data_IF_621145548763
#
_entry.id   IF_621145548763
#
_cell.length_a   1.000
_cell.length_b   1.000
_cell.length_c   1.000
_cell.angle_alpha   90.00
_cell.angle_beta   90.00
_cell.angle_gamma   90.00
#
_symmetry.space_group_name_H-M   'P 1'
#
loop_
_entity.id
_entity.type
_entity.pdbx_description
1 polymer ?
#
# COMPACT_ATOMS: atom_id res chain seq x y z
N UNK A 1 62.24 3.89 -16.84
CA UNK A 1 61.17 4.36 -15.74
C UNK A 1 60.15 3.89 -16.31
N UNK A 2 59.25 3.01 -15.43
CA UNK A 2 58.03 2.43 -15.96
C UNK A 2 56.84 2.73 -14.93
N UNK A 3 56.01 3.19 -15.23
CA UNK A 3 54.98 3.45 -15.22
C UNK A 3 53.79 2.82 -14.68
N UNK A 4 53.16 2.78 -13.47
CA UNK A 4 52.62 1.58 -12.60
C UNK A 4 51.26 1.21 -13.42
N UNK A 5 50.51 0.03 -13.24
CA UNK A 5 49.39 -0.24 -13.83
C UNK A 5 48.01 0.60 -13.10
N UNK A 6 46.93 1.02 -13.56
CA UNK A 6 45.44 1.40 -12.89
C UNK A 6 44.85 -0.01 -12.90
N UNK A 7 44.94 -0.91 -11.98
CA UNK A 7 43.75 -1.60 -11.27
C UNK A 7 43.41 -0.92 -9.81
N UNK A 8 41.86 -0.55 -9.88
CA UNK A 8 41.66 -0.41 -8.87
C UNK A 8 39.67 -0.60 -9.14
N UNK A 9 39.11 -1.51 -9.09
CA UNK A 9 38.54 -1.57 -7.85
C UNK A 9 37.16 -1.14 -8.21
N UNK A 10 36.04 -1.86 -8.04
CA UNK A 10 34.94 -1.80 -7.38
C UNK A 10 33.98 -0.75 -7.27
N UNK A 11 33.52 0.12 -8.34
CA UNK A 11 32.05 0.41 -8.13
C UNK A 11 30.79 -0.63 -8.51
N UNK A 12 30.80 -1.62 -7.31
CA UNK A 12 29.38 -2.38 -6.86
C UNK A 12 28.86 -2.26 -5.91
N UNK A 13 28.80 -0.68 -5.20
CA UNK A 13 27.99 -0.27 -4.29
C UNK A 13 26.84 0.90 -4.62
N UNK A 14 26.27 1.44 -5.33
CA UNK A 14 25.15 2.06 -5.79
C UNK A 14 23.71 1.00 -6.02
N UNK A 15 23.35 0.20 -5.58
CA UNK A 15 22.05 -0.65 -5.71
C UNK A 15 21.86 0.07 -4.03
N UNK A 16 20.92 0.92 -4.16
CA UNK A 16 20.15 1.95 -3.68
C UNK A 16 19.02 0.89 -2.87
N UNK A 17 19.10 0.82 -1.65
CA UNK A 17 18.06 -0.10 -1.09
C UNK A 17 17.12 0.12 -0.48
N UNK A 18 16.68 1.47 -1.32
CA UNK A 18 15.19 2.21 -1.12
C UNK A 18 14.06 2.14 -1.56
N UNK A 19 13.92 0.52 -2.47
CA UNK A 19 12.83 0.32 -3.63
C UNK A 19 11.85 -0.80 -3.04
N UNK A 20 12.31 -1.26 -1.85
CA UNK A 20 11.88 -2.68 -1.37
C UNK A 20 10.72 -2.32 0.04
N UNK A 21 10.55 -1.27 0.18
CA UNK A 21 9.36 -1.17 1.58
C UNK A 21 8.16 -2.09 1.45
N UNK A 22 7.18 -2.15 0.50
CA UNK A 22 6.00 -2.41 0.84
C UNK A 22 5.95 -4.12 0.20
N UNK A 23 6.71 -4.99 -0.57
CA UNK A 23 6.54 -6.30 -0.65
C UNK A 23 7.30 -6.98 1.21
N UNK A 24 8.33 -6.10 1.38
CA UNK A 24 8.84 -6.66 2.27
C UNK A 24 8.27 -6.72 3.74
N UNK A 25 7.40 -5.50 4.33
CA UNK A 25 6.72 -5.55 5.52
C UNK A 25 5.33 -6.98 5.39
N UNK A 26 4.42 -6.70 3.51
CA UNK A 26 3.73 -8.51 3.19
C UNK A 26 4.98 -9.32 4.04
N UNK A 27 5.80 -9.89 3.05
CA UNK A 27 6.36 -10.88 3.83
C UNK A 27 6.87 -11.00 4.83
N UNK A 28 7.06 -10.21 6.20
CA UNK A 28 7.25 -10.33 7.45
C UNK A 28 6.25 -10.36 8.08
N UNK A 29 5.20 -9.14 7.57
CA UNK A 29 3.22 -10.15 8.40
C UNK A 29 2.85 -11.42 8.24
N UNK A 30 3.15 -11.77 7.20
CA UNK A 30 2.47 -13.30 6.83
C UNK A 30 3.55 -13.81 7.14
N UNK A 31 5.06 -13.65 7.50
CA UNK A 31 5.82 -14.73 8.01
C UNK A 31 5.17 -14.65 9.82
N UNK A 32 4.76 -13.68 10.16
CA UNK A 32 4.52 -13.72 11.80
C UNK A 32 2.89 -14.34 11.64
N UNK A 33 2.28 -14.34 11.09
CA UNK A 33 1.06 -14.90 11.06
C UNK A 33 1.24 -16.45 10.88
N UNK A 34 2.03 -17.04 10.22
CA UNK A 34 2.72 -18.23 9.72
C UNK A 34 2.82 -19.06 11.09
N UNK A 35 3.66 -18.26 11.83
CA UNK A 35 4.57 -18.58 13.12
C UNK A 35 3.18 -18.94 14.00
N UNK A 36 2.54 -17.78 14.41
CA UNK A 36 1.31 -17.86 15.26
C UNK A 36 0.40 -19.14 14.76
N UNK A 37 0.36 -19.43 13.69
CA UNK A 37 -0.53 -19.95 13.05
C UNK A 37 0.01 -21.72 13.56
N UNK A 38 1.02 -21.82 13.79
CA UNK A 38 2.04 -22.79 13.86
C UNK A 38 1.88 -23.08 15.43
N UNK A 39 2.01 -22.71 16.41
CA UNK A 39 1.93 -22.46 17.77
C UNK A 39 0.50 -22.93 17.98
N UNK A 40 -0.57 -22.19 17.24
CA UNK A 40 -1.76 -23.06 17.44
C UNK A 40 -1.84 -24.45 17.14
N UNK A 41 -1.76 -24.97 16.16
CA UNK A 41 -1.04 -26.55 15.64
C UNK A 41 -0.83 -27.38 16.43
N UNK A 42 0.71 -26.67 16.96
CA UNK A 42 1.14 -27.10 18.13
C UNK A 42 0.73 -27.87 19.62
N UNK A 43 -0.26 -26.54 20.06
CA UNK A 43 -1.05 -26.50 21.07
C UNK A 43 -2.21 -27.36 21.16
N UNK A 44 -2.91 -27.79 20.03
CA UNK A 44 -4.13 -28.45 19.28
C UNK A 44 -3.63 -29.90 19.39
N UNK A 45 -2.72 -30.35 18.57
CA UNK A 45 -1.73 -31.18 18.52
C UNK A 45 -1.63 -32.21 20.20
N UNK A 46 -0.79 -30.94 20.86
CA UNK A 46 -0.84 -31.79 22.33
C UNK A 46 -1.74 -31.64 23.03
N UNK A 47 -2.98 -30.70 23.07
CA UNK A 47 -3.85 -31.19 23.75
C UNK A 47 -4.39 -32.64 23.72
N UNK A 48 -4.43 -32.42 22.03
CA UNK A 48 -5.26 -34.28 21.42
C UNK A 48 -4.57 -35.17 22.21
N UNK A 49 -3.20 -35.14 21.82
CA UNK A 49 -2.46 -36.54 22.58
C UNK A 49 -2.32 -36.35 24.15
N UNK A 50 -2.45 -35.16 24.80
CA UNK A 50 -2.67 -35.66 25.99
C UNK A 50 -4.22 -36.08 26.18
N UNK A 51 -5.05 -35.71 25.71
CA UNK A 51 -6.51 -36.35 26.05
C UNK A 51 -6.73 -37.89 25.85
N UNK A 52 -5.64 -38.38 24.78
CA UNK A 52 -6.18 -39.58 24.06
C UNK A 52 -4.89 -40.62 25.21
N UNK A 53 -4.06 -40.07 25.64
CA UNK A 53 -3.10 -40.87 26.27
C UNK A 53 -3.63 -41.25 27.97
N UNK A 54 -4.36 -40.06 28.46
CA UNK A 54 -5.41 -39.77 29.70
C UNK A 54 -6.65 -40.76 29.74
N UNK A 55 -7.28 -40.46 28.71
CA UNK A 55 -8.36 -41.47 28.04
C UNK A 55 -7.74 -43.12 27.95
N UNK A 56 -6.84 -43.51 27.19
CA UNK A 56 -6.32 -44.96 27.41
C UNK A 56 -6.01 -45.18 28.73
N UNK A 57 -5.63 -44.40 29.97
CA UNK A 57 -5.40 -44.62 30.90
C UNK A 57 -6.20 -44.30 32.01
N UNK A 58 -7.01 -43.76 31.92
CA UNK A 58 -8.34 -43.91 32.79
C UNK A 58 -9.48 -45.32 32.17
N UNK A 59 -9.27 -45.69 31.30
CA UNK A 59 -9.93 -46.74 30.72
C UNK A 59 -9.37 -48.16 30.86
N UNK A 60 -8.06 -47.88 31.11
CA UNK A 60 -7.43 -49.16 31.59
C UNK A 60 -7.41 -49.45 33.38
N UNK A 61 -7.54 -48.16 33.65
CA UNK A 61 -7.95 -48.10 35.48
C UNK A 61 -8.97 -48.87 36.09
N UNK A 62 -10.56 -47.86 35.28
CA UNK A 62 -11.77 -48.70 35.07
C UNK A 62 -12.26 -49.76 34.68
N UNK A 63 -10.72 -50.85 34.68
CA UNK A 63 -10.81 -52.11 34.98
C UNK A 63 -11.05 -53.14 36.23
N UNK A 64 -10.50 -52.09 36.74
CA UNK A 64 -10.07 -52.86 38.13
C UNK A 64 -11.08 -52.83 39.38
N UNK A 65 -11.30 -54.03 39.46
CA UNK A 65 -12.33 -54.31 40.50
C UNK A 65 -12.08 -53.21 42.19
N UNK A 66 -13.40 -53.45 42.36
CA UNK A 66 -13.70 -52.33 43.71
C UNK A 66 -13.29 -51.17 43.51
N UNK A 67 -12.42 -50.58 42.92
CA UNK A 67 -11.50 -49.15 42.77
C UNK A 67 -11.44 -48.10 41.59
N UNK A 68 -11.85 -48.90 40.25
CA UNK A 68 -12.16 -48.81 38.92
C UNK A 68 -12.17 -47.63 38.95
N UNK A 69 -13.44 -47.33 39.64
CA UNK A 69 -14.52 -45.48 39.04
C UNK A 69 -13.25 -44.48 40.11
N UNK A 70 -13.48 -44.55 40.98
CA UNK A 70 -12.56 -44.09 41.60
C UNK A 70 -11.19 -43.76 41.29
N UNK A 71 -10.23 -44.87 40.86
CA UNK A 71 -9.19 -44.24 40.03
C UNK A 71 -8.90 -43.96 38.88
N UNK A 72 -9.96 -44.21 37.61
CA UNK A 72 -10.21 -43.51 36.25
C UNK A 72 -10.88 -42.06 36.40
N UNK A 73 -11.38 -41.63 37.38
CA UNK A 73 -12.27 -40.47 37.68
C UNK A 73 -11.39 -38.97 37.38
N UNK A 74 -10.36 -39.28 37.91
CA UNK A 74 -9.18 -37.59 38.02
C UNK A 74 -8.63 -37.70 36.34
N UNK A 75 -8.04 -38.86 35.75
CA UNK A 75 -7.61 -38.89 34.52
C UNK A 75 -8.76 -38.38 33.42
N UNK A 76 -9.92 -39.37 33.31
CA UNK A 76 -10.93 -38.19 32.83
C UNK A 76 -11.13 -36.70 32.88
N UNK A 77 -11.01 -36.37 34.53
CA UNK A 77 -11.28 -34.97 34.37
C UNK A 77 -9.43 -34.71 33.64
N UNK A 78 -8.74 -34.57 33.90
CA UNK A 78 -7.84 -34.18 33.22
C UNK A 78 -7.62 -34.43 31.68
N UNK A 79 -8.08 -35.32 31.28
CA UNK A 79 -8.32 -35.92 29.68
C UNK A 79 -9.46 -34.47 29.03
N UNK A 80 -10.51 -34.50 29.94
CA UNK A 80 -11.18 -33.20 29.64
C UNK A 80 -10.40 -31.67 29.48
N UNK A 81 -9.63 -31.53 30.41
CA UNK A 81 -8.46 -30.24 30.32
C UNK A 81 -7.17 -30.18 28.59
N UNK A 82 -6.98 -31.68 28.52
CA UNK A 82 -6.38 -31.97 27.20
C UNK A 82 -7.57 -31.47 26.01
N UNK A 83 -8.79 -31.16 25.86
CA UNK A 83 -9.71 -31.04 24.99
C UNK A 83 -10.22 -30.03 24.75
N UNK A 84 -9.78 -28.80 26.00
CA UNK A 84 -10.47 -27.76 26.46
C UNK A 84 -9.24 -27.35 25.67
N UNK A 85 -7.71 -27.65 25.64
CA UNK A 85 -6.54 -27.12 25.01
C UNK A 85 -6.22 -27.32 23.74
N UNK A 86 -6.88 -28.07 23.25
CA UNK A 86 -7.18 -28.84 21.59
C UNK A 86 -8.06 -27.78 21.17
N UNK A 87 -9.36 -27.72 21.87
CA UNK A 87 -10.32 -26.60 21.40
C UNK A 87 -9.71 -24.81 21.27
N UNK A 88 -8.96 -24.45 22.50
CA UNK A 88 -8.47 -23.35 22.32
C UNK A 88 -7.38 -23.37 21.26
N UNK A 89 -6.39 -24.14 21.05
CA UNK A 89 -5.49 -24.34 20.09
C UNK A 89 -6.49 -24.14 18.58
N UNK A 90 -7.64 -24.90 18.48
CA UNK A 90 -7.81 -24.61 16.98
C UNK A 90 -8.95 -22.95 17.12
N UNK A 91 -9.80 -22.72 18.01
CA UNK A 91 -10.10 -21.28 18.09
C UNK A 91 -9.28 -20.17 17.92
N UNK A 92 -8.00 -20.64 18.35
CA UNK A 92 -7.00 -19.64 17.96
C UNK A 92 -6.64 -19.75 16.46
N UNK A 93 -6.65 -20.63 16.12
CA UNK A 93 -5.99 -20.81 14.27
C UNK A 93 -7.08 -20.29 13.27
N UNK A 94 -8.49 -20.42 13.65
CA UNK A 94 -9.71 -19.14 13.21
C UNK A 94 -9.41 -18.06 13.43
N UNK A 95 -8.99 -17.17 14.78
CA UNK A 95 -8.89 -16.04 14.40
C UNK A 95 -7.82 -15.64 14.52
N UNK A 96 -6.59 -16.14 13.58
CA UNK A 96 -5.38 -16.37 13.79
C UNK A 96 -5.73 -15.55 11.40
N UNK A 97 -6.74 -16.74 10.93
CA UNK A 97 -6.90 -16.66 9.61
C UNK A 97 -7.68 -15.49 9.57
N UNK A 98 -8.99 -15.17 10.52
CA UNK A 98 -9.31 -14.04 9.69
C UNK A 98 -8.60 -12.35 9.98
N UNK A 99 -7.82 -12.71 11.25
CA UNK A 99 -6.32 -11.32 11.29
C UNK A 99 -5.77 -11.50 9.86
N UNK A 100 -5.01 -12.89 9.35
CA UNK A 100 -4.61 -12.81 8.02
C UNK A 100 -5.08 -12.36 6.73
N UNK A 101 -6.32 -12.19 6.48
CA UNK A 101 -7.49 -12.20 5.62
C UNK A 101 -7.51 -10.68 5.75
N UNK A 102 -7.81 -10.03 7.01
CA UNK A 102 -8.02 -8.41 7.80
C UNK A 102 -6.89 -7.45 7.03
N UNK A 103 -5.46 -8.14 7.80
CA UNK A 103 -4.34 -7.57 7.03
C UNK A 103 -4.23 -7.53 5.88
N UNK A 104 -4.26 -8.66 5.34
CA UNK A 104 -4.21 -8.48 3.74
C UNK A 104 -4.72 -7.53 2.85
N UNK A 105 -6.22 -7.75 3.25
CA UNK A 105 -6.92 -6.46 3.08
C UNK A 105 -6.48 -5.22 3.08
N UNK A 106 -6.34 -4.92 3.91
CA UNK A 106 -6.17 -3.56 4.83
C UNK A 106 -4.32 -3.12 4.10
N UNK A 107 -3.62 -3.88 3.34
CA UNK A 107 -2.32 -4.10 2.67
C UNK A 107 -2.33 -3.85 1.17
N UNK A 108 -3.66 -4.37 0.71
CA UNK A 108 -4.07 -3.75 -0.74
C UNK A 108 -4.68 -2.79 -0.84
N UNK A 109 -5.94 -2.38 0.27
CA UNK A 109 -6.46 -1.31 -0.42
C UNK A 109 -5.92 0.25 0.26
N UNK A 110 -5.15 0.31 1.31
CA UNK A 110 -4.74 1.15 1.67
C UNK A 110 -4.02 2.07 1.27
N UNK A 111 -2.63 1.32 -0.07
CA UNK A 111 -2.02 1.93 -0.70
C UNK A 111 -3.00 2.63 -1.85
N UNK A 112 -3.64 1.28 -2.63
CA UNK A 112 -4.87 1.47 -3.86
C UNK A 112 -5.41 2.96 -3.25
N UNK A 113 -6.25 2.82 -2.36
CA UNK A 113 -7.01 4.78 -2.33
C UNK A 113 -6.25 5.26 -2.00
N UNK A 114 -4.64 5.62 -1.53
CA UNK A 114 -3.97 6.80 -1.46
C UNK A 114 -3.47 7.16 -2.96
N UNK A 115 -2.79 6.07 -3.82
CA UNK A 115 -2.99 6.02 -5.15
C UNK A 115 -4.14 6.54 -6.32
N UNK A 116 -5.15 6.20 -5.88
CA UNK A 116 -6.54 6.30 -6.39
C UNK A 116 -7.08 8.17 -5.95
N UNK A 117 -6.95 8.30 -4.71
CA UNK A 117 -6.85 9.98 -4.56
C UNK A 117 -5.92 10.76 -5.24
N UNK A 118 -4.73 10.49 -4.59
CA UNK A 118 -3.64 11.30 -5.46
C UNK A 118 -3.89 11.34 -7.05
N UNK A 119 -4.32 10.48 -7.53
CA UNK A 119 -4.65 10.11 -9.15
C UNK A 119 -5.71 11.28 -9.42
N UNK A 120 -6.63 11.10 -8.61
CA UNK A 120 -8.46 11.60 -9.23
C UNK A 120 -8.31 12.97 -8.49
N UNK A 121 -7.48 13.78 -7.52
CA UNK A 121 -7.61 14.83 -7.15
C UNK A 121 -6.72 15.96 -8.58
N UNK A 122 -5.28 14.68 -8.86
CA UNK A 122 -4.52 15.54 -9.91
C UNK A 122 -5.57 15.73 -11.26
N UNK A 123 -6.41 15.00 -11.82
CA UNK A 123 -7.09 14.18 -12.79
C UNK A 123 -8.52 15.64 -12.41
N UNK A 124 -9.04 15.87 -11.40
CA UNK A 124 -9.81 16.57 -11.28
C UNK A 124 -9.80 18.21 -11.24
N UNK A 125 -8.40 18.43 -10.81
CA UNK A 125 -7.60 19.53 -10.86
C UNK A 125 -7.71 19.86 -12.21
N UNK A 126 -7.11 19.21 -13.07
CA UNK A 126 -6.98 19.07 -14.39
C UNK A 126 -7.70 19.53 -15.36
N UNK A 127 -9.13 18.65 -15.03
CA UNK A 127 -10.60 19.05 -15.82
C UNK A 127 -11.13 20.18 -15.17
N UNK A 128 -11.09 20.46 -14.10
CA UNK A 128 -11.81 22.01 -13.53
C UNK A 128 -10.94 23.09 -13.97
N UNK A 129 -9.28 23.24 -14.08
CA UNK A 129 -8.69 23.94 -14.71
C UNK A 129 -8.82 23.91 -16.36
N UNK A 130 -9.27 22.78 -17.27
CA UNK A 130 -9.74 23.07 -18.02
C UNK A 130 -11.26 23.59 -18.78
N UNK A 131 -11.88 23.24 -17.82
CA UNK A 131 -13.47 23.54 -17.95
C UNK A 131 -13.35 25.17 -17.56
N UNK A 132 -12.78 25.53 -16.03
CA UNK A 132 -12.82 27.08 -16.19
C UNK A 132 -12.01 27.75 -17.77
N UNK A 133 -10.78 27.70 -17.64
CA UNK A 133 -10.22 28.16 -19.24
C UNK A 133 -10.72 28.16 -20.36
N UNK A 134 -12.03 27.22 -20.54
CA UNK A 134 -13.29 27.40 -21.79
C UNK A 134 -13.92 27.77 -21.33
N UNK A 135 -14.67 27.95 -20.20
CA UNK A 135 -15.38 29.11 -20.03
C UNK A 135 -14.95 30.55 -20.50
N UNK A 136 -13.99 30.84 -19.69
CA UNK A 136 -13.12 32.10 -20.38
C UNK A 136 -12.85 32.35 -21.43
N UNK A 137 -12.87 31.66 -22.11
CA UNK A 137 -12.43 32.16 -23.68
C UNK A 137 -13.82 32.27 -24.10
N UNK A 138 -14.75 32.04 -23.35
CA UNK A 138 -16.00 32.56 -24.06
C UNK A 138 -16.95 33.77 -23.40
N UNK A 139 -15.78 34.29 -22.92
CA UNK A 139 -16.23 35.18 -22.00
C UNK A 139 -15.88 36.66 -22.37
N UNK A 140 -16.27 38.19 -22.29
CA UNK A 140 -15.34 39.30 -22.74
C UNK A 140 -14.67 39.45 -22.35
N UNK A 141 -13.38 39.50 -22.50
CA UNK A 141 -12.02 39.78 -22.04
C UNK A 141 -11.52 38.99 -21.88
N UNK A 142 -11.74 37.69 -21.76
CA UNK A 142 -11.39 36.26 -21.26
C UNK A 142 -10.35 35.77 -22.23
N UNK A 143 -10.11 36.30 -23.30
CA UNK A 143 -8.69 36.28 -23.95
C UNK A 143 -7.91 37.07 -23.53
N UNK A 144 -7.88 38.15 -22.91
CA UNK A 144 -6.63 39.33 -22.41
C UNK A 144 -6.55 38.62 -20.93
N UNK A 145 -7.49 37.77 -19.96
CA UNK A 145 -7.00 37.02 -18.59
C UNK A 145 -6.37 35.82 -19.09
N UNK A 146 -6.53 34.88 -19.94
CA UNK A 146 -5.65 33.76 -20.54
C UNK A 146 -4.57 34.49 -21.00
N UNK A 147 -4.22 35.11 -21.77
CA UNK A 147 -2.94 36.11 -21.96
C UNK A 147 -2.14 36.31 -20.57
N UNK A 148 -2.71 36.56 -19.78
CA UNK A 148 -2.24 37.26 -18.44
C UNK A 148 -1.86 36.05 -17.74
N UNK A 149 -2.54 34.78 -17.79
CA UNK A 149 -2.44 33.47 -17.29
C UNK A 149 -1.37 32.84 -17.78
N UNK A 150 -1.02 33.00 -19.13
CA UNK A 150 0.34 32.65 -19.81
C UNK A 150 1.47 33.00 -19.13
N UNK A 151 1.44 34.49 -19.14
CA UNK A 151 2.53 35.29 -18.48
C UNK A 151 2.96 35.33 -17.13
N UNK A 152 2.09 34.64 -16.20
CA UNK A 152 2.48 34.68 -14.80
C UNK A 152 2.60 32.70 -14.91
N UNK A 153 1.69 31.67 -14.98
CA UNK A 153 1.83 30.36 -14.81
C UNK A 153 2.27 29.59 -15.67
N UNK A 154 2.55 30.18 -16.93
CA UNK A 154 3.20 29.31 -17.95
C UNK A 154 4.21 29.17 -18.20
N UNK A 155 5.29 28.09 -18.94
CA UNK A 155 6.43 27.33 -18.98
C UNK A 155 7.32 28.77 -19.49
N UNK A 156 8.72 29.28 -19.22
CA UNK A 156 9.55 30.25 -19.84
C UNK A 156 9.57 29.54 -20.36
N UNK A 157 10.46 28.31 -20.91
CA UNK A 157 10.70 27.99 -22.21
C UNK A 157 10.08 27.93 -23.52
N UNK A 158 8.53 27.72 -23.35
CA UNK A 158 7.77 27.70 -24.27
C UNK A 158 7.20 29.37 -24.47
N UNK A 159 7.19 30.26 -23.24
CA UNK A 159 6.96 31.90 -23.97
C UNK A 159 8.14 32.34 -24.47
N UNK A 160 9.55 32.04 -23.96
CA UNK A 160 10.67 32.70 -25.19
C UNK A 160 10.93 31.77 -26.39
N UNK A 161 10.21 30.78 -26.64
CA UNK A 161 10.23 30.28 -27.78
C UNK A 161 8.92 30.96 -28.95
N UNK A 162 8.09 31.30 -28.43
CA UNK A 162 6.93 32.28 -29.02
C UNK A 162 7.53 33.93 -29.20
N UNK A 163 7.43 34.37 -28.47
CA UNK A 163 8.19 35.65 -28.24
C UNK A 163 9.32 35.97 -28.26
N UNK A 164 10.55 36.76 -28.27
CA UNK A 164 11.86 37.25 -27.74
C UNK A 164 11.31 37.85 -26.37
N UNK A 165 10.51 39.03 -26.43
CA UNK A 165 10.25 39.58 -25.18
C UNK A 165 8.31 39.65 -25.12
N UNK A 166 8.18 38.74 -24.25
CA UNK A 166 6.65 38.61 -23.75
C UNK A 166 5.64 39.79 -23.35
N UNK A 167 6.56 40.37 -22.14
CA UNK A 167 6.29 41.91 -21.44
C UNK A 167 6.05 42.51 -22.46
N UNK A 168 7.30 43.21 -23.56
CA UNK A 168 6.55 44.30 -24.26
C UNK A 168 5.54 43.63 -25.12
N UNK A 169 5.72 42.17 -25.75
CA UNK A 169 4.34 42.46 -26.90
C UNK A 169 2.83 42.50 -26.07
N UNK A 170 2.86 42.41 -24.66
CA UNK A 170 1.68 42.77 -24.10
C UNK A 170 1.64 43.77 -23.50
N UNK A 171 2.30 44.71 -23.41
CA UNK A 171 2.12 46.10 -23.14
C UNK A 171 2.05 46.78 -24.45
N UNK A 172 2.62 46.21 -25.73
CA UNK A 172 1.99 47.43 -26.82
C UNK A 172 0.52 46.68 -27.60
N UNK A 173 -0.31 46.06 -26.51
CA UNK A 173 -1.32 45.60 -27.22
C UNK A 173 -1.53 45.12 -28.01
N UNK A 174 -0.87 43.95 -29.13
CA UNK A 174 -0.93 43.59 -29.92
C UNK A 174 -1.45 42.41 -30.12
N UNK A 175 -3.23 42.45 -30.63
CA UNK A 175 -4.34 41.43 -30.56
C UNK A 175 -3.90 40.16 -30.99
N UNK A 176 -2.61 40.06 -32.15
CA UNK A 176 -2.49 38.84 -32.71
C UNK A 176 -1.71 37.97 -31.48
N UNK A 177 -0.79 38.39 -30.92
CA UNK A 177 -0.05 38.02 -29.80
C UNK A 177 -0.33 37.84 -28.63
N UNK A 178 -1.76 38.73 -28.24
CA UNK A 178 -2.49 38.28 -26.84
C UNK A 178 -2.71 36.85 -27.33
N UNK A 179 -3.30 36.48 -28.54
CA UNK A 179 -4.18 35.47 -28.76
C UNK A 179 -3.13 34.44 -28.97
N UNK A 180 -2.20 33.97 -29.43
CA UNK A 180 -0.89 33.27 -29.43
C UNK A 180 -0.54 33.36 -27.83
N UNK A 181 -0.60 33.74 -26.77
CA UNK A 181 -0.68 34.21 -25.14
C UNK A 181 -1.72 33.07 -24.65
N UNK A 182 -2.65 33.86 -25.06
CA UNK A 182 -4.10 32.94 -24.73
C UNK A 182 -4.14 31.25 -25.19
N UNK A 183 -4.07 31.28 -26.28
CA UNK A 183 -4.00 29.56 -26.71
C UNK A 183 -2.80 28.54 -26.32
N UNK A 184 -1.56 29.42 -25.78
CA UNK A 184 -0.05 28.69 -24.60
C UNK A 184 -1.19 28.75 -23.39
N UNK A 185 -1.44 29.27 -22.56
CA UNK A 185 -2.78 28.71 -21.56
C UNK A 185 -3.95 28.19 -21.69
N UNK A 186 -4.40 27.99 -23.01
CA UNK A 186 -5.31 27.30 -22.97
C UNK A 186 -4.92 25.51 -23.38
N UNK A 187 -3.74 25.44 -23.84
CA UNK A 187 -2.88 24.16 -24.46
C UNK A 187 -2.50 23.68 -22.63
N UNK A 188 -1.81 24.71 -21.85
CA UNK A 188 -1.07 24.12 -20.88
C UNK A 188 -2.42 23.62 -19.81
N UNK A 189 -4.11 24.51 -19.66
CA UNK A 189 -4.83 23.52 -19.57
C UNK A 189 -5.42 22.43 -19.80
N UNK A 190 -4.96 21.91 -20.53
CA UNK A 190 -5.11 21.07 -21.49
C UNK A 190 -6.64 21.09 -22.36
N UNK A 191 -6.83 22.29 -23.02
CA UNK A 191 -7.99 22.85 -23.76
C UNK A 191 -7.28 22.34 -24.97
N UNK A 192 -7.31 21.56 -25.75
CA UNK A 192 -7.11 21.32 -27.40
C UNK A 192 -8.42 21.83 -27.98
N UNK A 193 -8.23 22.93 -29.06
CA UNK A 193 -9.14 23.23 -29.44
C UNK A 193 -9.11 22.37 -30.99
#
# INVERSE_FOLDING_TARGET
>A
MPTAPRSSVADRRSLTPGRRHPVAIGVVVAGLIRALADVGRSVEGAGTSLHDRLDGAANALGKVPLIGGAASAPLENAGGAGTALADAGRQQQDLIGHLALAAGLILAIVPSLVILRFWLVRRVRFARGAAEARRLSKSDGGLQLLAFRALVAGDTAELMRMTPNPIASWSAGDALEQRLLAELALRDAGVLR
#
